data_IF_049525415911
#
_entry.id   IF_049525415911
#
_cell.length_a   1.000
_cell.length_b   1.000
_cell.length_c   1.000
_cell.angle_alpha   90.00
_cell.angle_beta   90.00
_cell.angle_gamma   90.00
#
_symmetry.space_group_name_H-M   'P 1'
#
loop_
_entity.id
_entity.type
_entity.pdbx_description
1 polymer ?
#
# COMPACT_ATOMS: atom_id res chain seq x y z
N UNK A 1 -25.43 12.34 -4.21
CA UNK A 1 -24.12 12.30 -3.40
C UNK A 1 -23.21 11.90 -4.11
N UNK A 2 -22.92 12.79 -5.02
CA UNK A 2 -21.34 12.22 -6.34
C UNK A 2 -20.49 13.07 -6.13
N UNK A 3 -20.19 13.71 -4.64
CA UNK A 3 -19.03 14.46 -4.55
C UNK A 3 -17.77 14.12 -3.46
N UNK A 4 -18.15 12.84 -2.87
CA UNK A 4 -16.98 12.24 -1.84
C UNK A 4 -15.91 11.33 -2.68
N UNK A 5 -16.11 11.14 -3.17
CA UNK A 5 -14.68 10.47 -4.10
C UNK A 5 -13.89 10.74 -5.10
N UNK A 6 -14.92 12.17 -5.94
CA UNK A 6 -13.69 13.06 -6.83
C UNK A 6 -13.13 14.33 -5.40
N UNK A 7 -13.43 14.49 -4.73
CA UNK A 7 -12.96 15.11 -3.41
C UNK A 7 -12.13 14.87 -2.35
N UNK A 8 -12.21 13.55 -2.13
CA UNK A 8 -11.31 12.70 -1.34
C UNK A 8 -10.00 12.28 -2.58
N UNK A 9 -10.24 11.56 -3.64
CA UNK A 9 -9.17 12.05 -4.63
C UNK A 9 -8.39 13.27 -4.79
N UNK A 10 -8.90 14.28 -4.92
CA UNK A 10 -8.42 15.46 -5.17
C UNK A 10 -7.49 15.93 -3.63
N UNK A 11 -7.76 15.71 -2.44
CA UNK A 11 -7.46 15.37 -1.26
C UNK A 11 -6.35 14.85 -0.76
N UNK A 12 -6.47 13.74 -1.32
CA UNK A 12 -5.02 12.64 -1.03
C UNK A 12 -3.92 12.93 -2.00
N UNK A 13 -4.41 13.43 -3.35
CA UNK A 13 -3.29 14.42 -4.36
C UNK A 13 -2.72 15.92 -3.86
N UNK A 14 -3.66 16.00 -2.91
CA UNK A 14 -3.33 17.44 -2.11
C UNK A 14 -2.17 17.56 -1.27
N UNK A 15 -2.53 16.31 -0.12
CA UNK A 15 -1.89 16.43 0.69
C UNK A 15 -0.68 15.37 0.45
N UNK A 16 -0.57 14.97 -0.48
CA UNK A 16 0.29 13.96 -1.06
C UNK A 16 2.19 14.89 -1.20
N UNK A 17 2.93 14.12 -0.94
CA UNK A 17 4.00 14.85 -0.81
C UNK A 17 4.87 14.21 -2.34
N UNK A 18 4.40 13.19 -2.82
CA UNK A 18 4.37 12.93 -4.06
C UNK A 18 3.64 11.75 -4.82
N UNK A 19 3.40 11.90 -5.83
CA UNK A 19 2.65 10.49 -6.74
C UNK A 19 3.39 9.69 -7.67
N UNK A 20 2.54 8.40 -7.05
CA UNK A 20 3.97 7.26 -7.71
C UNK A 20 2.65 6.87 -8.89
N UNK A 21 3.36 7.10 -10.25
CA UNK A 21 2.53 6.55 -11.70
C UNK A 21 2.75 5.32 -11.50
N UNK A 22 1.85 4.32 -11.49
CA UNK A 22 2.28 2.95 -12.25
C UNK A 22 1.64 2.68 -13.77
N UNK A 23 2.63 3.24 -14.71
CA UNK A 23 2.23 3.35 -16.18
C UNK A 23 2.52 1.44 -16.84
N UNK A 24 0.98 1.64 -17.43
CA UNK A 24 0.52 0.74 -18.05
C UNK A 24 -0.54 0.97 -18.78
N UNK A 25 -0.28 0.16 -19.77
CA UNK A 25 -2.05 0.44 -20.73
C UNK A 25 -3.12 0.81 -20.28
N UNK A 26 -3.56 -0.37 -19.38
CA UNK A 26 -4.28 0.01 -18.19
C UNK A 26 -4.93 1.09 -17.47
N UNK A 27 -3.64 2.01 -17.30
CA UNK A 27 -3.24 2.91 -16.66
C UNK A 27 -3.73 4.41 -17.43
N UNK A 28 -3.42 4.26 -18.58
CA UNK A 28 -3.61 5.03 -19.76
C UNK A 28 -4.85 5.26 -20.51
N UNK A 29 -5.41 3.90 -20.24
CA UNK A 29 -6.81 3.76 -20.70
C UNK A 29 -8.22 4.00 -19.42
N UNK A 30 -7.65 4.62 -18.82
CA UNK A 30 -8.34 4.96 -17.47
C UNK A 30 -8.70 6.25 -17.31
N UNK A 31 -9.88 6.82 -17.26
CA UNK A 31 -10.23 8.47 -17.13
C UNK A 31 -9.92 8.42 -15.82
N UNK A 32 -10.18 8.10 -14.97
CA UNK A 32 -9.75 8.52 -13.05
C UNK A 32 -8.78 8.53 -13.06
N UNK A 33 -7.81 7.59 -13.58
CA UNK A 33 -6.26 8.08 -13.67
C UNK A 33 -5.54 8.82 -14.45
N UNK A 34 -6.16 9.54 -15.09
CA UNK A 34 -6.14 10.45 -16.00
C UNK A 34 -6.45 11.88 -15.35
N UNK A 35 -7.61 11.76 -15.17
CA UNK A 35 -7.89 12.90 -14.06
C UNK A 35 -6.66 13.23 -12.79
N UNK A 36 -6.67 12.36 -12.22
CA UNK A 36 -5.61 11.90 -11.00
C UNK A 36 -4.28 12.22 -11.34
N UNK A 37 -3.54 11.84 -12.41
CA UNK A 37 -2.26 12.44 -12.89
C UNK A 37 -2.31 13.94 -13.50
N UNK A 38 -3.13 14.22 -14.35
CA UNK A 38 -3.46 15.68 -14.51
C UNK A 38 -3.27 16.23 -13.80
N UNK A 39 -4.22 16.53 -12.59
CA UNK A 39 -4.17 17.26 -11.23
C UNK A 39 -2.78 17.17 -10.58
N UNK A 40 -2.78 15.72 -10.25
CA UNK A 40 -0.97 15.85 -9.58
C UNK A 40 0.03 16.65 -10.22
N UNK A 41 -0.37 16.72 -11.79
CA UNK A 41 0.79 17.87 -12.75
C UNK A 41 0.47 19.13 -12.46
N UNK A 42 -1.10 19.64 -12.41
CA UNK A 42 -1.20 20.79 -12.14
C UNK A 42 -0.95 21.72 -10.87
N UNK A 43 -0.65 20.62 -9.85
CA UNK A 43 -0.67 20.86 -8.57
C UNK A 43 0.82 21.04 -8.37
N UNK A 44 1.57 20.51 -9.44
CA UNK A 44 3.22 20.67 -9.06
C UNK A 44 4.14 19.41 -8.30
N UNK A 45 3.15 18.44 -8.04
CA UNK A 45 3.41 17.21 -7.17
C UNK A 45 4.51 16.42 -7.89
N UNK A 46 5.05 16.08 -7.15
CA UNK A 46 6.68 15.13 -7.67
C UNK A 46 5.57 14.26 -8.16
N UNK A 47 5.92 13.54 -9.50
CA UNK A 47 5.73 13.01 -9.99
C UNK A 47 6.81 11.43 -10.22
N UNK A 48 6.07 10.44 -9.61
CA UNK A 48 7.56 9.18 -9.78
C UNK A 48 6.30 7.73 -10.73
N UNK A 49 7.29 8.53 -11.98
CA UNK A 49 6.80 7.21 -12.90
C UNK A 49 7.51 5.57 -12.69
N UNK A 50 6.84 4.85 -12.26
CA UNK A 50 7.20 3.30 -12.62
C UNK A 50 6.36 2.98 -13.53
N UNK A 51 6.89 2.24 -14.89
CA UNK A 51 6.91 1.23 -15.71
C UNK A 51 6.68 -0.47 -14.64
N UNK A 52 5.09 -0.69 -15.48
CA UNK A 52 4.83 -2.20 -15.07
C UNK A 52 4.33 -3.16 -15.83
N UNK A 53 4.64 -2.87 -17.57
CA UNK A 53 4.51 -3.65 -18.21
C UNK A 53 5.09 -3.22 -19.60
N UNK A 54 5.76 -4.56 -19.84
CA UNK A 54 7.21 -4.60 -20.52
C UNK A 54 6.60 -4.41 -21.94
N UNK A 55 7.45 -3.71 -22.64
CA UNK A 55 7.04 -3.23 -24.39
C UNK A 55 6.43 -2.25 -24.41
N UNK A 56 5.76 -1.72 -22.64
CA UNK A 56 4.59 -0.77 -23.30
C UNK A 56 5.19 0.32 -23.56
N UNK A 57 4.83 1.13 -24.36
CA UNK A 57 5.63 2.62 -24.51
C UNK A 57 3.82 3.74 -24.50
N UNK A 58 4.78 4.72 -23.47
CA UNK A 58 3.57 5.52 -23.27
C UNK A 58 2.87 6.56 -24.29
N UNK A 59 1.94 7.01 -24.56
CA UNK A 59 1.78 7.68 -26.10
C UNK A 59 0.71 8.83 -25.60
N UNK A 60 0.79 9.67 -26.09
CA UNK A 60 -0.63 10.90 -26.09
C UNK A 60 -0.06 11.52 -24.60
N UNK A 61 -1.71 11.66 -23.98
CA UNK A 61 -1.37 12.47 -22.42
C UNK A 61 -0.46 11.72 -21.60
N UNK A 62 -0.21 10.66 -21.52
CA UNK A 62 0.61 9.54 -20.47
C UNK A 62 1.93 9.96 -21.08
N UNK A 63 2.63 10.16 -22.44
CA UNK A 63 3.51 10.18 -23.56
C UNK A 63 4.12 11.58 -22.87
N UNK A 64 3.42 12.82 -22.87
CA UNK A 64 3.57 14.04 -22.56
C UNK A 64 3.95 14.41 -20.89
N UNK A 65 2.72 13.38 -20.22
CA UNK A 65 3.59 13.48 -18.55
C UNK A 65 4.69 12.79 -18.58
N UNK A 66 5.15 11.90 -18.87
CA UNK A 66 5.87 11.38 -18.85
C UNK A 66 7.52 12.42 -19.39
N UNK A 67 7.01 13.10 -20.23
CA UNK A 67 8.36 14.02 -21.08
C UNK A 67 9.63 13.48 -20.90
N UNK A 68 10.44 14.30 -20.24
CA UNK A 68 12.13 13.71 -19.96
C UNK A 68 12.25 13.21 -18.68
N UNK A 69 10.99 12.54 -17.93
CA UNK A 69 10.99 12.51 -16.57
C UNK A 69 11.94 11.00 -16.25
N UNK A 70 12.53 10.88 -15.17
CA UNK A 70 13.20 9.44 -15.11
C UNK A 70 11.94 8.45 -14.58
N UNK A 71 12.43 7.12 -15.18
CA UNK A 71 11.12 6.50 -14.31
C UNK A 71 11.86 4.99 -14.09
N UNK A 72 11.58 3.97 -13.52
CA UNK A 72 11.88 2.74 -13.20
C UNK A 72 10.58 2.09 -13.86
N UNK A 73 11.93 1.17 -14.93
CA UNK A 73 11.09 0.12 -15.35
C UNK A 73 10.95 -1.37 -14.08
N UNK A 74 9.83 -1.61 -13.72
CA UNK A 74 9.29 -2.49 -13.28
C UNK A 74 8.84 -3.65 -13.52
N UNK A 75 8.80 -3.47 -14.63
CA UNK A 75 7.80 -4.41 -15.86
C UNK A 75 7.87 -5.85 -15.90
N UNK A 76 9.57 -6.34 -15.12
CA UNK A 76 9.84 -7.48 -14.89
C UNK A 76 9.63 -7.69 -13.20
N UNK A 77 9.20 -8.61 -12.66
CA UNK A 77 8.82 -8.72 -11.31
C UNK A 77 10.41 -9.19 -10.99
N UNK A 78 11.28 -9.88 -11.80
CA UNK A 78 12.53 -10.39 -11.31
C UNK A 78 13.47 -8.62 -10.91
N UNK A 79 13.00 -8.10 -11.54
CA UNK A 79 13.62 -6.88 -11.71
C UNK A 79 13.57 -5.85 -10.59
N UNK A 80 12.34 -5.83 -9.65
CA UNK A 80 11.31 -5.27 -8.77
C UNK A 80 12.42 -5.10 -7.21
N UNK A 81 13.02 -6.24 -7.07
CA UNK A 81 13.77 -6.38 -5.76
C UNK A 81 14.92 -5.16 -6.30
N UNK A 82 15.66 -5.44 -7.32
CA UNK A 82 16.87 -4.42 -7.56
C UNK A 82 16.88 -2.99 -7.38
N UNK A 83 15.51 -2.53 -7.97
CA UNK A 83 15.01 -0.95 -8.50
C UNK A 83 14.69 -0.40 -6.68
N UNK A 84 13.40 -1.67 -6.44
CA UNK A 84 13.25 -0.92 -4.80
C UNK A 84 13.88 -0.32 -3.97
N UNK A 85 15.03 -0.48 -3.70
CA UNK A 85 15.61 0.21 -3.07
C UNK A 85 15.82 2.10 -3.64
N UNK A 86 16.06 2.11 -4.72
CA UNK A 86 16.03 3.33 -5.53
C UNK A 86 14.56 4.36 -5.47
N UNK A 87 13.95 3.03 -5.55
CA UNK A 87 12.29 4.24 -5.56
C UNK A 87 11.99 4.24 -4.02
N UNK A 88 12.61 3.55 -2.78
CA UNK A 88 12.34 4.13 -1.58
C UNK A 88 12.96 5.35 -1.17
N UNK A 89 14.32 5.33 -1.85
CA UNK A 89 15.16 6.43 -1.65
C UNK A 89 14.95 7.55 -2.22
N UNK A 90 13.95 7.74 -3.66
CA UNK A 90 13.37 8.82 -4.24
C UNK A 90 12.41 9.26 -3.38
N UNK A 91 11.31 8.08 -2.84
CA UNK A 91 10.16 8.25 -2.23
C UNK A 91 10.27 9.49 -0.83
N UNK A 92 11.74 8.86 0.25
CA UNK A 92 12.07 9.28 0.97
C UNK A 92 12.51 10.82 0.92
N UNK A 93 12.92 11.02 -0.09
CA UNK A 93 13.61 12.13 -0.27
C UNK A 93 12.25 13.44 -0.39
N UNK A 94 11.35 12.39 -1.11
CA UNK A 94 10.00 13.80 -1.63
C UNK A 94 9.57 13.74 -0.20
N UNK A 95 9.82 13.21 0.63
CA UNK A 95 8.77 13.59 2.35
C UNK A 95 9.30 14.47 3.21
N UNK A 96 10.99 14.72 2.66
CA UNK A 96 11.97 15.63 3.09
C UNK A 96 11.47 17.12 2.84
N UNK A 97 10.80 17.27 1.12
CA UNK A 97 11.15 18.70 0.55
C UNK A 97 9.71 19.47 1.05
N UNK A 98 9.01 18.83 2.36
CA UNK A 98 7.61 19.15 2.68
C UNK A 98 6.99 20.25 3.50
N UNK A 99 8.23 21.19 3.80
CA UNK A 99 8.23 22.44 4.60
C UNK A 99 8.60 23.61 3.86
N UNK A 100 7.30 24.11 2.74
CA UNK A 100 6.74 25.09 2.87
C UNK A 100 6.33 25.84 3.30
N UNK A 101 7.36 26.97 3.65
CA UNK A 101 6.74 28.69 4.73
C UNK A 101 5.41 28.44 4.43
N UNK A 102 4.51 28.70 5.48
CA UNK A 102 3.38 29.09 5.70
C UNK A 102 3.60 30.81 6.73
N UNK A 103 3.39 32.06 5.19
CA UNK A 103 3.71 32.94 5.81
C UNK A 103 2.51 33.87 7.28
N UNK A 104 3.47 33.59 8.28
CA UNK A 104 2.90 34.40 9.26
C UNK A 104 2.10 35.48 9.51
N UNK A 105 0.93 35.63 9.03
CA UNK A 105 0.21 37.27 9.79
C UNK A 105 -0.34 36.79 11.01
N UNK A 106 0.70 37.44 12.03
CA UNK A 106 -0.07 37.78 13.47
C UNK A 106 -1.06 38.16 13.66
N UNK A 107 -1.73 38.15 14.53
CA UNK A 107 -1.95 38.66 16.29
C UNK A 107 -3.00 38.61 16.89
N UNK A 108 -2.77 37.35 18.05
CA UNK A 108 -3.30 37.72 19.64
C UNK A 108 -4.11 38.08 19.57
N UNK A 109 -5.49 37.54 21.10
CA UNK A 109 -4.78 37.42 22.58
C UNK A 109 -5.06 36.39 23.43
N UNK A 110 -4.23 36.17 24.05
CA UNK A 110 -4.06 35.68 25.26
C UNK A 110 -5.44 34.35 25.72
N UNK A 111 -5.45 33.78 27.05
CA UNK A 111 -4.60 33.42 28.05
C UNK A 111 -4.37 32.35 28.86
N UNK A 112 -2.74 32.26 29.53
CA UNK A 112 -2.42 31.77 30.48
C UNK A 112 -3.29 30.59 31.53
N UNK A 113 -2.80 29.02 30.84
CA UNK A 113 -1.96 28.24 32.29
C UNK A 113 -1.77 26.80 32.24
N UNK A 114 -0.31 25.93 32.19
CA UNK A 114 -0.23 25.11 32.97
C UNK A 114 -0.30 24.92 34.32
N UNK A 115 -0.13 23.62 34.53
CA UNK A 115 -0.01 22.49 34.38
C UNK A 115 -0.76 21.01 35.19
N UNK A 116 -0.46 19.53 34.47
CA UNK A 116 -0.57 18.50 35.11
C UNK A 116 -0.84 17.26 34.13
N UNK A 117 0.00 16.18 34.41
CA UNK A 117 -0.52 14.54 34.11
C UNK A 117 -0.59 13.77 35.03
N UNK A 118 -0.66 13.05 35.12
CA UNK A 118 -0.98 11.65 33.97
C UNK A 118 -1.87 10.69 34.77
N UNK A 119 -2.35 9.76 33.99
CA UNK A 119 -2.86 7.91 34.02
C UNK A 119 -4.12 8.08 33.52
N UNK A 120 -5.07 7.55 32.71
CA UNK A 120 -5.11 5.73 32.75
C UNK A 120 -6.72 5.63 33.21
N UNK A 121 -7.14 5.21 32.74
CA UNK A 121 -7.61 3.96 31.49
C UNK A 121 -8.64 4.12 31.16
N UNK A 122 -9.43 3.30 29.42
CA UNK A 122 -10.49 2.82 29.24
C UNK A 122 -11.96 3.41 28.77
N UNK A 123 -11.78 3.31 27.47
CA UNK A 123 -12.94 2.64 27.30
C UNK A 123 -12.48 2.36 25.70
N UNK A 124 -12.96 0.90 25.41
CA UNK A 124 -13.16 -0.05 24.28
C UNK A 124 -13.92 0.98 22.88
N UNK A 125 -12.72 1.06 21.98
CA UNK A 125 -13.69 1.24 21.10
C UNK A 125 -12.67 0.70 19.76
N UNK A 126 -13.60 -0.50 18.99
CA UNK A 126 -13.23 -1.48 18.30
C UNK A 126 -12.93 -0.45 16.83
N UNK A 127 -11.44 -0.28 16.55
CA UNK A 127 -11.35 0.48 14.89
C UNK A 127 -10.95 -0.60 14.25
N UNK A 128 -10.98 -1.15 13.12
CA UNK A 128 -10.71 -2.50 12.40
C UNK A 128 -9.58 -1.63 11.59
N UNK A 129 -8.43 -1.41 11.96
CA UNK A 129 -7.24 -1.10 11.10
C UNK A 129 -6.10 -1.62 11.53
N UNK A 130 -6.20 -3.16 12.05
CA UNK A 130 -5.11 -4.15 12.19
C UNK A 130 -4.07 -3.77 11.40
N UNK A 131 -3.16 -3.28 11.41
CA UNK A 131 -1.63 -2.93 10.96
C UNK A 131 -1.03 -4.42 10.74
N UNK A 132 -1.63 -5.23 9.56
CA UNK A 132 -1.57 -6.47 9.72
C UNK A 132 0.20 -6.54 9.78
N UNK A 133 1.01 -5.48 9.44
CA UNK A 133 2.62 -5.55 9.50
C UNK A 133 3.03 -5.85 10.68
N UNK A 134 2.24 -5.63 11.77
CA UNK A 134 2.39 -5.86 12.89
C UNK A 134 2.69 -6.73 13.61
N UNK A 135 1.44 -7.73 13.31
CA UNK A 135 1.12 -9.24 13.90
C UNK A 135 2.79 -9.79 13.95
N UNK A 136 2.56 -10.55 15.09
CA UNK A 136 3.47 -11.63 15.72
C UNK A 136 3.04 -12.89 14.98
N UNK A 137 4.05 -13.98 14.59
CA UNK A 137 3.35 -15.70 14.32
C UNK A 137 2.09 -15.93 15.60
N UNK A 138 2.06 -15.25 16.66
CA UNK A 138 1.09 -15.62 18.10
C UNK A 138 -0.40 -14.68 17.43
N UNK A 139 -0.09 -13.64 16.60
CA UNK A 139 -1.21 -13.23 16.29
C UNK A 139 -1.65 -13.63 14.93
N UNK A 140 -1.37 -14.50 14.39
CA UNK A 140 -1.34 -15.37 12.82
C UNK A 140 -2.30 -16.65 13.64
N UNK A 141 -1.75 -17.05 14.70
CA UNK A 141 -2.25 -18.30 14.82
C UNK A 141 -4.14 -18.20 15.42
N UNK A 142 -3.77 -16.95 16.02
CA UNK A 142 -5.01 -16.56 16.60
C UNK A 142 -6.18 -16.17 15.45
N UNK A 143 -5.39 -15.85 14.32
CA UNK A 143 -6.13 -15.62 13.15
C UNK A 143 -6.77 -16.96 12.08
N UNK A 144 -5.52 -17.62 12.18
CA UNK A 144 -6.10 -19.52 11.64
C UNK A 144 -6.61 -19.81 12.37
N UNK A 145 -7.24 -19.70 13.83
CA UNK A 145 -8.56 -20.19 14.87
C UNK A 145 -9.69 -19.77 14.02
N UNK A 146 -9.54 -18.12 14.57
CA UNK A 146 -10.92 -17.62 13.81
C UNK A 146 -11.08 -17.83 12.55
N UNK A 147 -10.60 -18.36 11.46
CA UNK A 147 -10.75 -18.89 10.44
C UNK A 147 -10.97 -20.25 10.09
N UNK A 148 -10.96 -21.16 11.14
CA UNK A 148 -11.18 -22.40 11.21
C UNK A 148 -9.90 -23.07 10.29
N UNK A 149 -9.02 -22.34 10.32
CA UNK A 149 -7.45 -23.23 9.73
C UNK A 149 -6.91 -23.43 10.51
N UNK A 150 -7.15 -23.83 12.10
CA UNK A 150 -6.28 -23.47 13.13
C UNK A 150 -5.33 -25.09 13.27
N UNK A 151 -5.82 -26.05 11.98
CA UNK A 151 -5.12 -27.29 12.02
C UNK A 151 -3.46 -27.00 11.48
N UNK A 152 -3.55 -25.94 10.38
CA UNK A 152 -2.45 -25.53 9.94
C UNK A 152 -0.97 -24.76 11.01
N UNK A 153 -1.44 -24.27 12.05
CA UNK A 153 -1.12 -23.46 13.26
C UNK A 153 0.63 -24.13 13.08
N UNK A 154 0.84 -25.46 13.22
CA UNK A 154 1.85 -26.04 13.79
C UNK A 154 2.66 -25.80 12.69
N UNK A 155 2.46 -26.09 11.73
CA UNK A 155 3.15 -25.77 10.33
C UNK A 155 3.45 -23.82 10.27
N UNK A 156 2.65 -23.25 10.08
CA UNK A 156 2.62 -21.44 9.97
C UNK A 156 3.94 -20.93 11.52
N UNK A 157 3.79 -21.50 12.54
CA UNK A 157 4.53 -21.61 13.46
C UNK A 157 6.02 -22.10 13.12
N UNK A 158 5.86 -23.33 12.82
CA UNK A 158 7.71 -23.53 12.44
C UNK A 158 8.24 -23.31 11.48
N UNK A 159 6.94 -22.21 10.68
CA UNK A 159 7.90 -21.83 9.07
C UNK A 159 8.09 -20.13 9.84
N UNK A 160 7.91 -19.93 10.92
CA UNK A 160 7.75 -18.23 11.57
C UNK A 160 7.20 -17.47 10.66
N UNK A 161 5.86 -18.10 10.11
CA UNK A 161 4.78 -16.89 9.32
C UNK A 161 4.25 -16.18 9.78
N UNK A 162 4.74 -14.81 10.15
CA UNK A 162 4.71 -13.76 10.84
C UNK A 162 3.18 -12.62 9.81
N UNK A 163 3.02 -11.38 10.40
CA UNK A 163 1.87 -10.47 9.34
C UNK A 163 3.01 -10.20 8.15
N UNK A 164 3.91 -9.92 8.00
CA UNK A 164 5.15 -9.54 7.36
C UNK A 164 5.09 -10.45 6.25
N UNK A 165 5.10 -12.15 6.64
CA UNK A 165 5.41 -13.22 5.77
C UNK A 165 4.22 -13.37 4.78
N UNK A 166 2.70 -13.52 6.03
CA UNK A 166 1.37 -13.19 4.91
C UNK A 166 1.09 -12.03 4.01
N UNK A 167 1.89 -10.58 4.27
CA UNK A 167 1.70 -10.06 3.03
C UNK A 167 2.67 -10.14 2.39
N UNK A 168 3.94 -10.87 2.63
CA UNK A 168 5.02 -11.30 1.22
C UNK A 168 3.56 -11.90 0.37
N UNK A 169 3.00 -13.23 1.28
CA UNK A 169 2.75 -14.15 0.51
C UNK A 169 0.92 -13.88 -0.14
N UNK A 170 0.55 -12.36 0.39
CA UNK A 170 -0.44 -11.73 -0.51
C UNK A 170 -0.01 -10.87 -1.72
N UNK A 171 1.02 -10.54 -1.53
CA UNK A 171 2.00 -9.63 -2.96
C UNK A 171 1.99 -10.71 -4.19
N UNK A 172 2.87 -12.32 -3.74
CA UNK A 172 2.80 -13.07 -4.54
C UNK A 172 1.52 -14.04 -5.09
N UNK A 173 0.54 -13.72 -4.10
CA UNK A 173 -1.17 -13.90 -4.75
C UNK A 173 -1.57 -13.79 -6.16
N UNK A 174 -0.99 -12.64 -7.10
CA UNK A 174 -1.16 -12.48 -8.30
C UNK A 174 -1.17 -13.93 -9.20
N UNK A 175 -0.47 -14.83 -9.20
CA UNK A 175 0.18 -15.96 -9.92
C UNK A 175 -1.27 -17.13 -8.74
N UNK A 176 -2.41 -17.48 -9.10
CA UNK A 176 -3.38 -18.36 -8.44
C UNK A 176 -2.03 -19.54 -8.88
N UNK A 177 -1.73 -19.89 -9.90
CA UNK A 177 -0.55 -21.22 -10.52
C UNK A 177 0.86 -21.47 -9.41
N UNK A 178 1.73 -20.76 -8.78
CA UNK A 178 2.31 -20.47 -7.36
C UNK A 178 1.50 -20.19 -6.41
N UNK A 179 0.97 -19.62 -5.91
CA UNK A 179 0.24 -20.14 -4.51
C UNK A 179 -0.43 -21.06 -4.45
N UNK A 180 -0.83 -21.65 -5.66
CA UNK A 180 -1.33 -23.35 -5.51
C UNK A 180 -0.92 -24.33 -4.96
N UNK A 181 0.60 -24.30 -5.66
CA UNK A 181 1.79 -25.10 -5.31
C UNK A 181 2.39 -24.95 -4.04
N UNK A 182 2.53 -23.86 -3.60
CA UNK A 182 3.01 -22.87 -2.25
C UNK A 182 2.47 -23.71 -1.39
N UNK A 183 1.09 -22.93 -1.13
CA UNK A 183 -0.07 -24.07 -0.61
C UNK A 183 -0.06 -25.54 -0.04
N UNK A 184 0.57 -26.03 -0.56
CA UNK A 184 0.21 -27.66 -0.63
C UNK A 184 1.87 -28.16 -0.39
N UNK A 185 2.70 -27.50 -1.02
CA UNK A 185 4.03 -28.16 -0.54
C UNK A 185 4.93 -27.52 0.71
N UNK A 186 4.83 -25.95 1.06
CA UNK A 186 4.99 -25.44 2.15
C UNK A 186 4.35 -25.23 3.38
N UNK A 187 2.76 -24.96 2.73
CA UNK A 187 1.82 -24.60 4.28
C UNK A 187 0.99 -26.44 4.05
N UNK A 188 1.30 -27.34 3.76
CA UNK A 188 0.66 -28.42 3.82
C UNK A 188 -0.81 -28.48 3.47
N UNK A 189 -1.41 -27.54 2.75
CA UNK A 189 -2.97 -27.16 2.29
C UNK A 189 -3.23 -28.12 1.36
N UNK A 190 -3.17 -29.70 1.85
CA UNK A 190 -3.73 -30.33 0.15
C UNK A 190 -4.89 -30.37 0.19
N UNK A 191 -6.25 -29.91 0.98
CA UNK A 191 -7.14 -29.72 0.22
C UNK A 191 -7.83 -28.34 -0.28
N UNK A 192 -8.29 -28.71 -1.12
CA UNK A 192 -9.04 -27.30 -2.52
C UNK A 192 -9.56 -26.48 -1.47
N UNK A 193 -10.99 -26.98 -0.69
CA UNK A 193 -11.38 -25.66 0.15
C UNK A 193 -10.62 -25.20 1.10
N UNK A 194 -9.68 -25.58 1.63
CA UNK A 194 -8.73 -24.74 3.03
C UNK A 194 -8.00 -24.12 1.89
N UNK A 195 -7.27 -24.19 0.76
CA UNK A 195 -6.57 -23.76 -0.43
C UNK A 195 -7.38 -22.14 -0.28
N UNK A 196 -8.66 -22.58 -1.10
CA UNK A 196 -9.38 -21.45 -1.19
C UNK A 196 -10.11 -20.69 -0.35
N UNK A 197 -10.70 -21.02 1.04
CA UNK A 197 -10.89 -20.34 2.42
C UNK A 197 -9.84 -19.00 2.40
N UNK A 198 -8.52 -19.84 2.61
CA UNK A 198 -7.10 -19.56 3.05
C UNK A 198 -6.98 -18.11 1.94
N UNK A 199 -6.98 -18.31 0.71
CA UNK A 199 -6.67 -17.27 -0.18
C UNK A 199 -7.61 -15.99 0.33
N UNK A 200 -8.89 -16.55 0.24
CA UNK A 200 -10.30 -15.65 0.54
C UNK A 200 -9.74 -14.56 1.89
N UNK A 201 -9.56 -15.22 3.23
CA UNK A 201 -9.43 -14.60 4.31
C UNK A 201 -8.20 -14.24 4.21
N UNK A 202 -6.81 -14.16 3.35
CA UNK A 202 -5.83 -13.68 3.25
C UNK A 202 -6.10 -12.26 2.63
N UNK A 203 -7.09 -12.17 1.75
CA UNK A 203 -7.46 -11.09 1.41
C UNK A 203 -8.46 -10.21 1.43
N UNK A 204 -9.30 -10.71 2.46
CA UNK A 204 -9.93 -10.04 3.65
C UNK A 204 -9.09 -9.25 4.50
N UNK A 205 -7.71 -9.90 5.00
CA UNK A 205 -6.87 -9.62 6.11
C UNK A 205 -6.14 -8.48 5.11
N UNK A 206 -5.84 -8.28 4.03
CA UNK A 206 -4.99 -7.07 3.37
C UNK A 206 -5.63 -6.33 2.95
N UNK A 207 -7.02 -6.19 2.47
CA UNK A 207 -7.51 -5.57 1.56
C UNK A 207 -8.24 -4.22 2.42
#
# INVERSE_FOLDING_TARGET
>A
MSGSTLEAMAQAVEESAAVLICVSKKYKDSQACRTEAEYAFQQRKKIIPVVMESGFKPTGWLGALMGTRLYFDMSDARRIPAKMPHLMKELADSGKCGQLVVPKHGSSHHHSAAPSRPSTTCTTKENHNIVVDKWTSADVELWLLKTKLGEYNSVFSAKHVDGMALRGLWRISSDPRYVHELLEKELGMETLGHKLKFMEELHRLCS
#
